data_IF_483478864414
#
_entry.id   IF_483478864414
#
_cell.length_a   1.000
_cell.length_b   1.000
_cell.length_c   1.000
_cell.angle_alpha   90.00
_cell.angle_beta   90.00
_cell.angle_gamma   90.00
#
_symmetry.space_group_name_H-M   'P 1'
#
loop_
_entity.id
_entity.type
_entity.pdbx_description
1 polymer ?
#
# COMPACT_ATOMS: atom_id res chain seq x y z
N UNK A 1 15.82 23.84 39.76
CA UNK A 1 16.62 23.15 38.46
C UNK A 1 16.29 21.80 38.06
N UNK A 2 14.72 21.12 39.01
CA UNK A 2 14.33 19.73 37.99
C UNK A 2 13.41 20.33 37.16
N UNK A 3 12.76 21.60 37.09
CA UNK A 3 11.65 21.69 36.14
C UNK A 3 12.06 21.94 34.38
N UNK A 4 13.44 22.23 34.67
CA UNK A 4 14.16 22.75 33.09
C UNK A 4 14.29 21.33 32.41
N UNK A 5 15.16 20.29 33.20
CA UNK A 5 15.45 18.75 33.04
C UNK A 5 14.00 18.08 32.84
N UNK A 6 12.92 18.65 33.25
CA UNK A 6 11.42 17.30 32.92
C UNK A 6 10.77 18.29 31.54
N UNK A 7 10.90 19.55 31.39
CA UNK A 7 10.52 20.27 30.16
C UNK A 7 10.87 19.92 29.00
N UNK A 8 12.50 19.82 29.18
CA UNK A 8 13.10 19.06 28.02
C UNK A 8 12.97 17.79 27.51
N UNK A 9 12.97 16.92 28.73
CA UNK A 9 12.05 15.42 28.24
C UNK A 9 10.85 15.44 27.38
N UNK A 10 9.81 16.37 28.10
CA UNK A 10 8.87 16.35 27.64
C UNK A 10 8.92 17.07 26.10
N UNK A 11 9.29 17.39 25.74
CA UNK A 11 9.82 18.25 24.56
C UNK A 11 10.54 17.29 23.58
N UNK A 12 11.54 16.50 24.32
CA UNK A 12 11.96 15.26 23.32
C UNK A 12 11.11 14.13 22.77
N UNK A 13 10.07 14.02 24.20
CA UNK A 13 9.03 12.57 23.62
C UNK A 13 7.82 13.51 22.79
N UNK A 14 7.39 14.76 22.84
CA UNK A 14 6.46 15.32 22.06
C UNK A 14 7.18 15.40 20.54
N UNK A 15 8.21 15.81 20.15
CA UNK A 15 8.84 15.64 19.02
C UNK A 15 9.11 14.02 18.93
N UNK A 16 9.00 13.54 19.18
CA UNK A 16 9.34 12.09 18.87
C UNK A 16 7.97 11.43 18.41
N UNK A 17 7.06 11.26 19.09
CA UNK A 17 5.85 11.09 19.13
C UNK A 17 5.52 11.85 17.85
N UNK A 18 5.68 13.15 17.41
CA UNK A 18 5.83 13.37 15.98
C UNK A 18 6.43 13.24 15.27
N UNK A 19 7.49 12.61 15.08
CA UNK A 19 8.35 12.19 14.54
C UNK A 19 7.21 10.45 13.71
N UNK A 20 7.00 9.59 14.82
CA UNK A 20 6.41 8.31 14.49
C UNK A 20 5.64 8.79 13.77
N UNK A 21 4.02 9.89 14.26
CA UNK A 21 3.14 9.90 13.62
C UNK A 21 3.04 10.26 11.99
N UNK A 22 4.13 11.18 11.93
CA UNK A 22 4.45 12.02 10.50
C UNK A 22 5.21 10.73 9.54
N UNK A 23 5.99 9.55 9.80
CA UNK A 23 6.51 8.16 9.55
C UNK A 23 5.31 7.41 9.06
N UNK A 24 4.74 6.86 10.40
CA UNK A 24 3.02 6.65 9.79
C UNK A 24 1.90 7.12 8.57
N UNK A 25 1.69 8.35 8.85
CA UNK A 25 1.29 8.83 7.69
C UNK A 25 2.24 9.10 6.54
N UNK A 26 3.27 8.95 6.16
CA UNK A 26 4.39 9.32 5.34
C UNK A 26 3.98 7.65 4.67
N UNK A 27 4.25 6.89 5.15
CA UNK A 27 3.72 5.18 5.02
C UNK A 27 2.31 4.71 4.08
N UNK A 28 1.28 5.84 4.48
CA UNK A 28 0.19 5.58 4.27
C UNK A 28 0.19 6.46 2.86
N UNK A 29 0.51 7.38 3.04
CA UNK A 29 0.70 8.29 1.51
C UNK A 29 1.80 7.55 0.22
N UNK A 30 2.89 7.29 0.86
CA UNK A 30 3.38 5.88 -0.42
C UNK A 30 3.37 4.87 -0.85
N UNK A 31 2.13 4.06 0.54
CA UNK A 31 1.35 3.19 -0.44
C UNK A 31 -0.05 3.53 -1.38
N UNK A 32 -0.30 4.60 -0.82
CA UNK A 32 -1.37 5.05 -1.70
C UNK A 32 -1.12 5.91 -2.98
N UNK A 33 -0.06 6.14 -3.18
CA UNK A 33 0.31 6.28 -4.53
C UNK A 33 0.93 4.47 -5.35
N UNK A 34 0.74 3.62 -4.66
CA UNK A 34 1.31 2.26 -5.65
C UNK A 34 0.29 1.05 -4.95
N UNK A 35 -0.95 1.42 -4.17
CA UNK A 35 -2.15 0.66 -3.77
C UNK A 35 -2.21 0.26 -4.92
N UNK A 36 -2.76 0.66 -5.72
CA UNK A 36 -3.34 0.14 -7.34
C UNK A 36 -2.43 -0.75 -8.18
N UNK A 37 -1.20 -0.60 -8.10
CA UNK A 37 -0.35 -1.31 -9.03
C UNK A 37 -0.50 -2.58 -8.04
N UNK A 38 -0.20 -2.42 -7.00
CA UNK A 38 -0.15 -3.78 -5.91
C UNK A 38 -1.43 -4.62 -5.96
N UNK A 39 -2.83 -4.17 -6.40
CA UNK A 39 -4.24 -4.92 -6.27
C UNK A 39 -3.63 -5.42 -7.67
N UNK A 40 -3.10 -5.03 -9.37
CA UNK A 40 -3.23 -5.27 -10.49
C UNK A 40 -2.20 -6.41 -10.48
N UNK A 41 -1.32 -6.31 -9.62
CA UNK A 41 -0.22 -7.45 -9.30
C UNK A 41 -0.99 -8.45 -8.60
N UNK A 42 -1.44 -8.16 -7.86
CA UNK A 42 -2.14 -9.61 -7.11
C UNK A 42 -3.07 -10.39 -8.21
N UNK A 43 -4.12 -9.88 -8.21
CA UNK A 43 -5.31 -10.44 -9.51
C UNK A 43 -4.54 -10.51 -10.92
N UNK A 44 -3.29 -10.17 -10.76
CA UNK A 44 -2.40 -10.77 -12.41
C UNK A 44 -1.90 -12.18 -11.75
N UNK A 45 -1.91 -12.45 -10.65
CA UNK A 45 -1.33 -14.03 -10.78
C UNK A 45 -2.78 -15.12 -11.02
N UNK A 46 -3.63 -14.69 -10.46
CA UNK A 46 -4.93 -15.21 -10.82
C UNK A 46 -6.06 -14.00 -10.14
N UNK A 47 -7.35 -15.06 -10.69
CA UNK A 47 -8.57 -14.20 -10.58
C UNK A 47 -8.62 -14.32 -8.72
N UNK A 48 -9.00 -12.68 -8.19
CA UNK A 48 -9.05 -13.07 -7.00
C UNK A 48 -10.41 -11.88 -6.34
N UNK A 49 -11.09 -12.01 -5.29
CA UNK A 49 -12.27 -11.63 -4.81
C UNK A 49 -11.32 -10.47 -3.80
N UNK A 50 -12.51 -9.58 -3.11
CA UNK A 50 -11.39 -8.21 -2.10
C UNK A 50 -10.62 -8.95 -1.14
N UNK A 51 -11.51 -9.63 -0.44
CA UNK A 51 -10.64 -10.29 0.93
C UNK A 51 -9.50 -11.27 0.37
N UNK A 52 -9.44 -11.84 -0.88
CA UNK A 52 -8.23 -12.53 -1.09
C UNK A 52 -7.40 -11.39 -1.29
N UNK A 53 -7.50 -10.29 -1.89
CA UNK A 53 -6.59 -9.31 -2.23
C UNK A 53 -5.64 -9.00 -1.10
N UNK A 54 -7.00 -8.77 -0.03
CA UNK A 54 -6.36 -7.99 1.41
C UNK A 54 -5.36 -8.99 1.90
N UNK A 55 -5.67 -10.01 2.19
CA UNK A 55 -5.18 -11.07 2.76
C UNK A 55 -3.57 -11.26 2.09
N UNK A 56 -3.62 -11.43 0.39
CA UNK A 56 -2.34 -11.69 -0.30
C UNK A 56 -1.29 -10.51 0.01
N UNK A 57 -1.63 -9.12 0.10
CA UNK A 57 -1.35 -8.07 0.02
C UNK A 57 -0.68 -8.06 1.82
N UNK A 58 -1.61 -8.40 2.50
CA UNK A 58 -1.16 -8.19 4.08
C UNK A 58 0.15 -9.44 4.43
N UNK A 59 -0.20 -10.91 3.54
CA UNK A 59 0.98 -11.60 3.64
C UNK A 59 1.89 -11.37 3.33
N UNK A 60 2.46 -10.45 2.26
CA UNK A 60 4.07 -9.75 1.35
C UNK A 60 4.34 -8.88 2.24
N UNK A 61 3.61 -7.86 3.39
CA UNK A 61 3.95 -7.06 4.19
C UNK A 61 3.20 -5.91 3.82
N UNK A 62 2.41 -5.73 3.05
CA UNK A 62 1.50 -4.48 3.67
C UNK A 62 0.52 -4.51 4.52
N UNK A 63 0.85 -4.77 5.68
CA UNK A 63 -0.50 -5.01 6.89
C UNK A 63 -0.96 -3.79 7.17
N UNK A 64 -0.88 -2.83 6.42
CA UNK A 64 -1.82 -1.43 6.92
C UNK A 64 -3.06 -1.52 5.91
N UNK A 65 -3.04 -2.32 4.87
CA UNK A 65 -4.31 -2.44 3.95
C UNK A 65 -5.27 -3.05 4.70
N UNK A 66 -6.27 -2.58 4.50
CA UNK A 66 -7.69 -3.23 5.03
C UNK A 66 -8.48 -3.27 4.20
N UNK A 67 -10.02 -3.84 3.70
CA UNK A 67 -11.25 -4.04 2.92
C UNK A 67 -11.55 -3.20 2.47
N UNK A 68 -11.82 -1.94 3.70
CA UNK A 68 -11.99 -0.44 3.06
C UNK A 68 -10.95 0.07 2.49
N UNK A 69 -9.82 0.51 2.48
CA UNK A 69 -9.08 1.03 1.47
C UNK A 69 -9.21 0.31 0.20
N UNK A 70 -9.19 -0.75 -0.45
CA UNK A 70 -9.25 -1.58 -1.63
C UNK A 70 -10.29 -1.60 -2.81
N UNK A 71 -11.63 -1.29 -1.91
CA UNK A 71 -12.87 -1.30 -2.34
C UNK A 71 -12.82 -0.16 -3.57
N UNK A 72 -12.88 1.54 -3.19
CA UNK A 72 -12.30 2.36 -3.62
C UNK A 72 -11.66 2.57 -4.68
N UNK A 73 -10.41 1.83 -4.58
CA UNK A 73 -9.42 1.57 -5.90
C UNK A 73 -10.19 0.89 -6.64
N UNK A 74 -10.84 -0.48 -6.33
CA UNK A 74 -11.33 -1.41 -7.58
C UNK A 74 -12.24 -0.79 -8.02
N UNK A 75 -12.78 0.00 -7.45
CA UNK A 75 -14.28 0.62 -8.22
C UNK A 75 -13.74 1.35 -9.17
N UNK A 76 -12.56 2.33 -8.88
CA UNK A 76 -12.04 3.06 -9.85
C UNK A 76 -11.01 2.00 -11.17
N UNK A 77 -10.79 1.28 -10.66
CA UNK A 77 -10.29 0.27 -11.73
C UNK A 77 -11.11 -0.11 -12.69
N UNK A 78 -12.36 -0.56 -12.23
CA UNK A 78 -13.13 -1.20 -13.11
C UNK A 78 -13.97 0.37 -13.89
N UNK A 79 -14.14 1.06 -13.26
CA UNK A 79 -14.46 2.40 -14.54
C UNK A 79 -13.73 2.23 -15.45
N UNK A 80 -11.76 2.50 -15.03
CA UNK A 80 -10.85 3.04 -16.00
C UNK A 80 -11.24 1.95 -17.13
N UNK A 81 -11.51 0.59 -16.62
CA UNK A 81 -11.47 -0.50 -17.90
C UNK A 81 -10.44 -1.39 -17.38
N UNK A 82 -9.27 -1.07 -16.54
CA UNK A 82 -8.51 -1.61 -16.08
C UNK A 82 -8.18 -3.23 -15.27
N UNK A 83 -9.84 -3.40 -14.92
CA UNK A 83 -10.15 -4.71 -14.47
C UNK A 83 -11.31 -5.19 -15.32
N UNK A 84 -11.74 -6.57 -15.22
CA UNK A 84 -12.67 -7.08 -15.68
C UNK A 84 -13.40 -8.13 -14.39
N UNK A 85 -14.65 -8.07 -14.16
CA UNK A 85 -15.17 -8.46 -13.18
C UNK A 85 -16.55 -10.17 -13.05
N UNK A 86 -16.50 -10.35 -13.06
CA UNK A 86 -17.46 -11.67 -12.74
C UNK A 86 -17.85 -11.91 -11.22
N UNK A 87 -19.13 -13.22 -11.58
CA UNK A 87 -19.47 -13.51 -10.02
C UNK A 87 -19.25 -15.14 -10.22
N UNK A 88 -18.45 -15.47 -9.08
CA UNK A 88 -18.53 -17.35 -8.58
C UNK A 88 -19.44 -17.51 -7.58
N UNK A 89 -20.10 -18.65 -7.52
CA UNK A 89 -20.28 -19.47 -6.19
C UNK A 89 -19.55 -19.60 -5.15
N UNK A 90 -19.74 -19.04 -4.03
CA UNK A 90 -19.17 -19.35 -2.72
C UNK A 90 -19.62 -20.57 -1.95
N UNK A 91 -18.61 -20.91 -0.89
CA UNK A 91 -19.45 -22.17 -0.23
C UNK A 91 -20.15 -21.93 0.57
N UNK A 92 -21.47 -21.75 0.08
CA UNK A 92 -22.55 -21.98 1.63
C UNK A 92 -23.24 -20.62 1.68
N UNK A 93 -22.33 -19.36 0.97
CA UNK A 93 -22.85 -17.72 0.98
C UNK A 93 -22.75 -17.09 -0.45
N UNK A 94 -23.39 -15.55 -0.27
CA UNK A 94 -23.92 -15.31 -1.54
C UNK A 94 -22.24 -15.79 -2.83
N UNK A 95 -22.74 -15.57 -4.19
CA UNK A 95 -21.47 -15.15 -5.44
C UNK A 95 -20.95 -13.80 -4.94
N UNK A 96 -19.46 -14.77 -4.88
CA UNK A 96 -18.51 -13.62 -4.83
C UNK A 96 -17.86 -12.53 -5.96
N UNK A 97 -17.69 -11.81 -6.08
CA UNK A 97 -17.05 -10.94 -7.03
C UNK A 97 -15.82 -10.88 -7.30
N UNK A 98 -15.22 -11.34 -8.06
CA UNK A 98 -13.93 -11.44 -8.71
C UNK A 98 -13.47 -10.54 -9.69
N UNK A 99 -11.83 -10.37 -9.30
CA UNK A 99 -11.67 -9.00 -10.51
C UNK A 99 -10.20 -9.67 -11.05
N UNK A 100 -10.20 -9.76 -12.53
CA UNK A 100 -8.61 -10.02 -13.08
C UNK A 100 -8.40 -8.63 -13.81
N UNK A 101 -7.26 -8.79 -14.53
CA UNK A 101 -6.77 -7.54 -15.24
C UNK A 101 -7.74 -7.60 -16.50
N UNK A 102 -7.96 -6.56 -17.58
CA UNK A 102 -8.04 -6.47 -18.69
C UNK A 102 -6.78 -6.43 -19.21
N UNK A 103 -6.79 -6.33 -20.87
CA UNK A 103 -5.60 -6.38 -21.54
C UNK A 103 -5.16 -4.81 -20.98
N UNK A 104 -6.06 -3.83 -21.15
CA UNK A 104 -5.55 -2.53 -20.68
C UNK A 104 -4.97 -2.80 -19.16
N UNK A 105 -5.93 -3.20 -18.05
CA UNK A 105 -4.87 -3.61 -17.04
C UNK A 105 -3.26 -4.02 -16.86
N UNK A 106 -3.24 -5.33 -17.63
CA UNK A 106 -1.99 -6.06 -17.85
C UNK A 106 -0.88 -4.65 -18.29
N UNK A 107 -1.34 -4.04 -19.41
CA UNK A 107 0.00 -2.76 -20.15
C UNK A 107 0.10 -2.06 -18.92
N UNK A 108 -0.79 -1.50 -18.47
CA UNK A 108 -0.90 -0.34 -16.90
C UNK A 108 -0.26 -0.83 -16.07
N UNK A 109 -0.49 -2.00 -15.66
CA UNK A 109 1.03 -3.11 -14.50
C UNK A 109 1.97 -2.90 -15.11
N UNK A 110 2.43 -3.45 -16.28
CA UNK A 110 3.78 -3.39 -17.00
C UNK A 110 4.51 -1.65 -16.73
N UNK A 111 3.54 -0.70 -17.24
CA UNK A 111 4.26 0.30 -17.29
C UNK A 111 4.40 0.59 -15.90
N UNK A 112 3.85 0.50 -15.05
CA UNK A 112 3.12 1.12 -13.40
C UNK A 112 4.39 0.10 -12.54
N UNK A 113 5.20 -1.05 -12.71
CA UNK A 113 6.02 -1.41 -12.23
C UNK A 113 7.50 -0.99 -12.93
N UNK A 114 8.05 -0.63 -13.88
CA UNK A 114 9.13 -0.36 -14.66
C UNK A 114 9.22 1.57 -13.69
N UNK A 115 7.90 2.29 -13.99
CA UNK A 115 7.71 3.66 -13.40
C UNK A 115 7.82 3.70 -11.39
N UNK A 116 8.06 2.15 -11.00
CA UNK A 116 7.75 2.03 -10.08
C UNK A 116 9.30 1.71 -9.39
N UNK A 117 10.11 1.22 -10.09
CA UNK A 117 11.07 0.31 -10.23
C UNK A 117 12.32 1.82 -10.71
N UNK A 118 12.23 2.92 -11.49
CA UNK A 118 12.75 3.72 -11.79
C UNK A 118 12.76 4.76 -10.31
N UNK A 119 11.47 5.29 -10.04
CA UNK A 119 11.35 6.29 -8.93
C UNK A 119 12.20 5.03 -7.54
N UNK A 120 11.46 4.23 -7.16
CA UNK A 120 12.53 3.49 -6.17
C UNK A 120 13.86 3.54 -6.36
N UNK A 121 14.50 3.32 -7.41
CA UNK A 121 15.94 3.41 -7.43
C UNK A 121 16.31 4.96 -7.12
N UNK A 122 15.76 5.79 -7.64
CA UNK A 122 16.08 7.37 -7.86
C UNK A 122 16.03 7.80 -6.32
N UNK A 123 15.17 7.82 -5.74
CA UNK A 123 14.69 7.86 -4.05
C UNK A 123 16.03 7.15 -3.81
N UNK A 124 16.30 5.82 -4.17
CA UNK A 124 17.19 4.84 -3.05
C UNK A 124 18.58 5.69 -3.76
N UNK A 125 19.10 6.13 -4.15
CA UNK A 125 20.53 7.23 -4.87
C UNK A 125 20.25 8.18 -4.19
N UNK A 126 19.06 8.55 -3.81
CA UNK A 126 19.41 10.34 -2.81
C UNK A 126 19.57 9.81 -1.52
N UNK A 127 18.94 8.72 -1.07
CA UNK A 127 18.84 8.25 0.31
C UNK A 127 20.11 7.68 0.83
N UNK A 128 21.00 7.31 -0.36
CA UNK A 128 21.84 6.17 0.11
C UNK A 128 23.48 6.29 0.65
N UNK A 129 23.75 8.38 0.74
CA UNK A 129 24.39 8.62 1.84
C UNK A 129 24.23 8.32 2.89
N UNK A 130 22.85 8.87 3.72
CA UNK A 130 22.03 8.93 4.93
C UNK A 130 22.51 7.41 5.55
N UNK A 131 22.91 7.65 6.82
CA UNK A 131 23.15 6.77 7.67
C UNK A 131 22.38 6.70 8.92
N UNK A 132 21.86 5.52 8.65
CA UNK A 132 20.27 5.57 10.21
C UNK A 132 21.02 4.42 11.14
N UNK A 133 20.95 5.28 12.09
CA UNK A 133 21.69 4.93 13.50
C UNK A 133 19.70 4.30 14.18
N UNK A 134 19.88 3.09 13.93
CA UNK A 134 18.96 2.10 14.52
C UNK A 134 18.79 1.91 16.16
N UNK A 135 18.85 2.73 17.41
CA UNK A 135 19.01 2.70 18.17
C UNK A 135 17.93 1.48 18.47
N UNK A 136 18.92 0.61 19.43
CA UNK A 136 18.88 -0.18 19.74
C UNK A 136 18.26 -0.39 21.31
#
# INVERSE_FOLDING_TARGET
MHTASRLLRDKGIAATLRCMALGSQRRTELLRGVLDLCLLAVMNEGPAYGYEMTKRLRDRGLAIVGEGSIYPLLGRLERDGLVETYRSASNGGPPRKYYRPSSAGRLALAVGVSEWRAARDAVDGVLAPVKVEVAT
#
